data_IF_512659656866
#
_entry.id   IF_512659656866
#
_cell.length_a   1.000
_cell.length_b   1.000
_cell.length_c   1.000
_cell.angle_alpha   90.00
_cell.angle_beta   90.00
_cell.angle_gamma   90.00
#
_symmetry.space_group_name_H-M   'P 1'
#
loop_
_entity.id
_entity.type
_entity.pdbx_description
1 polymer ?
#
# COMPACT_ATOMS: atom_id res chain seq x y z
N UNK A 1 50.38 14.21 -11.79
CA UNK A 1 50.94 14.90 -11.45
C UNK A 1 50.74 16.23 -11.00
N UNK A 2 50.56 17.03 -9.98
CA UNK A 2 50.12 18.31 -9.70
C UNK A 2 48.34 19.02 -10.73
N UNK A 3 47.92 18.76 -9.73
CA UNK A 3 46.56 19.64 -9.22
C UNK A 3 45.69 19.15 -8.42
N UNK A 4 46.05 18.66 -7.29
CA UNK A 4 45.35 18.36 -5.82
C UNK A 4 45.99 18.60 -4.60
N UNK A 5 46.12 20.27 -4.23
CA UNK A 5 47.00 20.67 -3.26
C UNK A 5 46.89 21.76 -3.19
N UNK A 6 45.31 22.45 -3.59
CA UNK A 6 45.13 23.88 -2.85
C UNK A 6 43.30 23.89 -3.06
N UNK A 7 43.50 22.78 -1.51
CA UNK A 7 41.63 22.62 -1.40
C UNK A 7 41.76 22.93 0.56
N UNK A 8 42.72 23.02 0.74
CA UNK A 8 42.59 23.55 2.19
C UNK A 8 43.56 24.96 2.33
N UNK A 9 42.16 25.92 2.21
CA UNK A 9 42.48 26.88 2.97
C UNK A 9 41.34 27.83 3.30
N UNK A 10 39.93 27.21 3.03
CA UNK A 10 39.05 27.95 3.22
C UNK A 10 38.81 28.36 4.63
N UNK A 11 39.02 29.49 5.00
CA UNK A 11 39.38 29.67 6.63
C UNK A 11 38.08 29.11 7.63
N UNK A 12 38.37 28.59 8.58
CA UNK A 12 36.96 27.97 9.37
C UNK A 12 37.22 29.09 10.25
N UNK A 13 36.63 30.44 9.80
CA UNK A 13 36.55 31.35 10.54
C UNK A 13 35.50 31.40 11.41
N UNK A 14 35.35 31.18 12.84
CA UNK A 14 34.19 31.08 13.65
C UNK A 14 33.15 32.20 13.49
N UNK A 15 31.79 32.01 12.87
CA UNK A 15 30.95 33.22 13.26
C UNK A 15 31.09 34.48 14.36
N UNK A 16 30.86 35.48 14.02
CA UNK A 16 30.97 36.62 15.28
C UNK A 16 29.62 37.19 14.91
N UNK A 17 29.48 37.88 15.80
CA UNK A 17 28.76 39.12 16.27
C UNK A 17 28.75 40.19 17.43
N UNK A 18 28.08 41.83 16.98
CA UNK A 18 28.09 42.77 17.59
C UNK A 18 28.05 42.73 18.93
N UNK A 19 28.32 43.08 20.10
CA UNK A 19 28.09 43.00 21.62
C UNK A 19 28.55 44.65 22.37
N UNK A 20 27.88 45.00 23.11
CA UNK A 20 27.63 46.58 23.80
C UNK A 20 28.70 45.79 25.13
N UNK A 21 29.41 45.98 25.68
CA UNK A 21 30.25 45.48 26.81
C UNK A 21 29.19 46.09 28.29
N UNK A 22 28.54 45.37 28.85
CA UNK A 22 28.01 46.37 30.02
C UNK A 22 28.64 47.42 31.08
N UNK A 23 29.65 47.02 31.46
CA UNK A 23 30.64 47.46 31.94
C UNK A 23 31.55 48.83 31.16
N UNK A 24 32.11 48.83 30.38
CA UNK A 24 32.52 50.31 29.51
C UNK A 24 31.65 50.72 28.79
N UNK A 25 30.97 50.26 28.11
CA UNK A 25 29.67 50.83 26.92
C UNK A 25 30.30 50.84 25.75
N UNK A 26 31.29 49.91 25.25
CA UNK A 26 32.23 49.64 23.98
C UNK A 26 31.41 48.74 23.30
N UNK A 27 31.69 48.75 21.99
CA UNK A 27 31.52 47.61 20.86
C UNK A 27 32.21 47.01 20.88
N UNK A 28 32.08 45.95 20.72
CA UNK A 28 33.14 44.58 20.77
C UNK A 28 32.35 43.83 19.79
N UNK A 29 33.17 42.53 19.49
CA UNK A 29 33.35 41.55 18.63
C UNK A 29 33.40 40.23 18.91
N UNK A 30 32.23 39.52 18.93
CA UNK A 30 32.48 38.30 20.02
C UNK A 30 32.01 37.25 18.87
N UNK A 31 32.88 36.09 19.45
CA UNK A 31 32.37 34.88 19.01
C UNK A 31 31.26 34.01 19.20
N UNK A 32 30.62 33.85 18.08
CA UNK A 32 29.30 33.15 18.33
C UNK A 32 29.57 31.55 18.79
N UNK A 33 28.24 31.13 19.67
CA UNK A 33 28.12 29.69 20.08
C UNK A 33 28.56 28.80 19.59
N UNK A 34 28.66 27.72 19.41
CA UNK A 34 28.84 26.35 18.18
C UNK A 34 26.96 25.52 18.78
N UNK A 35 26.29 24.85 17.41
CA UNK A 35 25.28 24.41 17.63
C UNK A 35 25.59 23.42 19.14
N UNK A 36 24.42 23.15 19.52
CA UNK A 36 24.44 22.13 20.80
C UNK A 36 24.78 23.31 22.46
N UNK A 37 24.81 24.64 21.95
CA UNK A 37 24.89 24.99 23.34
C UNK A 37 24.87 26.80 22.81
N UNK A 38 24.93 27.82 23.97
CA UNK A 38 24.38 29.27 24.02
C UNK A 38 25.15 29.61 24.78
N UNK A 39 25.06 31.24 25.01
CA UNK A 39 25.78 32.12 25.41
C UNK A 39 25.45 32.34 26.99
N UNK A 40 26.05 31.99 27.74
CA UNK A 40 26.17 31.84 28.98
C UNK A 40 26.70 33.36 29.74
N UNK A 41 27.81 34.09 29.25
CA UNK A 41 28.35 35.05 29.42
C UNK A 41 29.12 35.77 28.01
N UNK A 42 28.22 37.00 27.97
CA UNK A 42 28.40 37.46 26.32
C UNK A 42 30.52 37.66 27.31
N UNK A 43 31.39 38.12 25.49
CA UNK A 43 32.48 38.56 25.53
C UNK A 43 32.57 39.92 26.34
N UNK A 44 33.57 40.33 26.90
CA UNK A 44 34.39 41.82 26.63
C UNK A 44 35.76 41.78 26.16
N UNK A 45 36.17 43.09 26.39
CA UNK A 45 37.19 43.16 25.49
C UNK A 45 38.55 42.49 25.86
N UNK A 46 38.80 41.67 26.86
CA UNK A 46 39.62 41.27 27.30
C UNK A 46 39.27 39.76 27.42
N UNK A 47 37.50 38.81 27.67
CA UNK A 47 37.35 37.41 27.37
C UNK A 47 36.15 37.08 26.43
N UNK A 48 36.43 36.16 26.32
CA UNK A 48 36.21 35.45 24.99
C UNK A 48 34.27 35.45 25.28
N UNK A 49 33.24 34.80 25.07
CA UNK A 49 32.20 34.72 24.94
C UNK A 49 32.24 33.54 25.67
N UNK A 50 31.34 33.26 26.28
CA UNK A 50 31.51 31.59 27.19
C UNK A 50 30.03 30.96 27.38
N UNK A 51 30.48 29.94 26.50
CA UNK A 51 29.42 28.96 25.91
C UNK A 51 28.87 27.97 26.97
N UNK A 52 27.64 27.72 27.39
CA UNK A 52 26.85 26.71 28.15
C UNK A 52 26.31 25.43 27.11
N UNK A 53 26.24 24.17 27.58
CA UNK A 53 25.71 22.93 26.80
C UNK A 53 24.09 23.47 26.98
N UNK A 54 23.36 23.21 25.59
CA UNK A 54 21.50 23.34 26.31
C UNK A 54 21.68 22.47 27.26
N UNK A 55 20.52 22.99 28.06
CA UNK A 55 19.67 21.63 29.07
C UNK A 55 18.87 20.77 28.63
N UNK A 56 18.58 19.45 29.17
CA UNK A 56 17.70 18.77 28.47
C UNK A 56 16.42 19.30 28.19
N UNK A 57 15.88 18.76 27.03
CA UNK A 57 14.59 18.95 26.21
C UNK A 57 15.00 20.92 25.45
N UNK A 58 16.08 21.07 25.20
CA UNK A 58 16.33 22.12 24.57
C UNK A 58 17.79 22.52 23.98
N UNK A 59 17.64 22.88 22.39
CA UNK A 59 18.58 22.90 21.54
C UNK A 59 18.79 24.37 20.56
N UNK A 60 19.79 24.18 19.87
CA UNK A 60 20.37 25.44 19.27
C UNK A 60 20.99 24.34 17.61
N UNK A 61 20.16 24.38 16.59
CA UNK A 61 21.16 23.92 15.37
C UNK A 61 22.05 24.51 15.05
N UNK A 62 22.29 25.87 15.13
CA UNK A 62 22.98 27.02 14.43
C UNK A 62 24.33 27.52 15.56
N UNK A 63 25.12 27.96 14.62
CA UNK A 63 26.17 28.96 15.14
C UNK A 63 25.18 29.79 15.61
N UNK A 64 25.38 30.22 17.29
CA UNK A 64 24.13 31.52 17.84
C UNK A 64 24.63 32.11 18.83
N UNK A 65 24.22 33.10 19.20
CA UNK A 65 24.20 34.62 20.45
C UNK A 65 23.18 34.47 21.42
N UNK A 66 22.24 32.83 21.50
CA UNK A 66 21.24 33.56 22.06
C UNK A 66 21.69 32.99 23.77
N UNK A 67 21.33 33.69 24.61
CA UNK A 67 21.58 34.02 26.09
C UNK A 67 20.54 32.73 26.72
N UNK A 68 19.52 31.86 25.83
CA UNK A 68 19.16 30.61 26.30
C UNK A 68 18.73 29.58 24.79
N UNK A 69 19.18 28.52 24.96
CA UNK A 69 18.28 27.36 24.06
C UNK A 69 16.99 27.54 24.09
N UNK A 70 16.71 27.16 22.36
CA UNK A 70 15.52 26.85 22.31
C UNK A 70 14.74 25.67 23.08
N UNK A 71 13.91 25.80 23.69
CA UNK A 71 13.06 24.73 23.75
C UNK A 71 12.50 23.78 22.82
N UNK A 72 12.35 21.96 22.96
CA UNK A 72 11.79 21.17 22.29
C UNK A 72 10.38 21.32 21.96
N UNK A 73 10.17 22.32 20.98
CA UNK A 73 8.51 22.83 20.85
C UNK A 73 7.37 21.56 20.26
N UNK A 74 8.24 20.61 19.32
CA UNK A 74 7.48 19.61 18.33
C UNK A 74 7.22 18.68 19.47
N UNK A 75 6.00 18.40 19.22
CA UNK A 75 5.43 16.84 19.63
C UNK A 75 4.73 16.37 18.70
N UNK A 76 4.53 14.94 18.65
CA UNK A 76 4.31 13.50 18.26
C UNK A 76 2.48 14.04 18.24
N UNK A 77 1.86 14.25 17.49
CA UNK A 77 0.14 13.74 17.56
C UNK A 77 -0.09 12.73 17.44
N UNK A 78 -1.49 12.57 17.26
CA UNK A 78 -2.22 11.29 17.00
C UNK A 78 -1.32 10.67 15.49
N UNK A 79 -1.02 9.60 14.96
CA UNK A 79 -1.07 8.97 13.70
C UNK A 79 0.85 9.59 13.16
N UNK A 80 1.53 10.42 13.97
CA UNK A 80 2.70 10.43 14.03
C UNK A 80 3.90 9.83 14.80
N UNK A 81 4.68 9.66 14.46
CA UNK A 81 5.70 8.68 15.02
C UNK A 81 7.15 10.00 14.92
N UNK A 82 7.80 10.07 15.60
CA UNK A 82 9.06 10.52 16.31
C UNK A 82 9.84 9.76 15.34
N UNK A 83 10.62 10.58 14.53
CA UNK A 83 11.77 10.24 13.33
C UNK A 83 12.94 10.55 13.72
N UNK A 84 13.24 11.42 14.43
CA UNK A 84 14.00 12.15 14.94
C UNK A 84 14.15 13.09 16.49
N UNK A 85 15.19 12.15 17.59
CA UNK A 85 14.31 12.82 18.88
C UNK A 85 15.35 14.01 19.19
N UNK A 86 14.23 14.53 20.28
CA UNK A 86 14.78 16.47 20.63
C UNK A 86 16.66 16.16 21.15
N UNK A 87 17.73 16.83 21.06
CA UNK A 87 18.72 16.93 21.56
C UNK A 87 19.29 17.94 21.35
N UNK A 88 20.55 18.29 22.05
CA UNK A 88 21.30 19.98 21.94
C UNK A 88 20.96 20.29 20.53
N UNK A 89 21.65 19.73 19.59
CA UNK A 89 21.88 20.23 18.45
C UNK A 89 20.13 20.37 17.59
N UNK A 90 19.60 19.89 18.20
CA UNK A 90 17.92 19.64 16.76
C UNK A 90 16.84 19.82 17.57
N UNK A 91 15.83 20.15 17.54
CA UNK A 91 14.45 19.79 18.04
C UNK A 91 13.99 18.65 17.75
N UNK A 92 13.06 17.77 17.83
CA UNK A 92 12.09 16.52 17.99
C UNK A 92 11.74 17.10 16.53
N UNK A 93 11.61 15.70 15.45
CA UNK A 93 11.19 15.69 14.00
C UNK A 93 10.15 14.49 14.31
N UNK A 94 8.55 14.92 14.24
CA UNK A 94 7.36 14.08 13.95
C UNK A 94 6.99 13.91 12.31
N UNK A 95 6.84 13.02 12.17
CA UNK A 95 6.31 12.27 10.71
C UNK A 95 4.97 11.05 10.64
N UNK A 96 3.96 11.19 9.66
CA UNK A 96 2.75 10.31 9.60
C UNK A 96 3.56 9.05 9.85
N UNK A 97 2.40 7.71 10.46
CA UNK A 97 2.83 6.46 10.71
C UNK A 97 2.16 6.06 9.10
N UNK A 98 2.59 4.65 9.00
CA UNK A 98 2.65 3.76 7.99
C UNK A 98 1.56 3.73 7.32
N UNK A 99 1.03 3.89 6.33
CA UNK A 99 -0.52 4.23 5.53
C UNK A 99 -0.91 5.31 6.18
N UNK A 100 -0.34 6.50 5.99
CA UNK A 100 -1.18 8.00 6.18
C UNK A 100 -0.13 8.77 5.56
N UNK A 101 -0.08 9.82 5.27
CA UNK A 101 0.60 10.79 4.67
C UNK A 101 -0.02 12.18 5.36
N UNK A 102 0.82 13.33 4.98
CA UNK A 102 0.70 14.67 5.85
C UNK A 102 0.12 15.45 4.48
N UNK A 103 -0.75 16.01 5.21
CA UNK A 103 -1.70 17.10 4.89
C UNK A 103 -1.92 17.93 5.73
N UNK A 104 -0.99 19.38 5.73
CA UNK A 104 -1.23 20.16 6.53
C UNK A 104 -0.26 19.70 7.49
N UNK A 105 -1.37 19.66 8.83
CA UNK A 105 -1.05 19.64 10.11
C UNK A 105 -1.71 18.35 10.92
N UNK A 106 -2.38 17.43 9.45
CA UNK A 106 -2.93 16.30 9.70
C UNK A 106 -2.48 14.94 9.06
N UNK A 107 -2.60 13.91 9.54
CA UNK A 107 -2.13 12.99 9.24
C UNK A 107 -3.16 11.91 8.21
N UNK A 108 -3.15 12.04 7.46
CA UNK A 108 -4.72 11.41 6.23
C UNK A 108 -4.51 9.79 6.05
N UNK A 109 -5.46 9.04 6.49
CA UNK A 109 -5.20 7.65 5.60
C UNK A 109 -5.21 7.60 4.24
N UNK A 110 -4.04 6.82 4.04
CA UNK A 110 -4.04 6.65 2.20
C UNK A 110 -4.98 6.26 1.61
N UNK A 111 -5.68 6.86 0.40
CA UNK A 111 -6.70 6.37 -0.66
C UNK A 111 -6.10 4.60 -0.94
N UNK A 112 -7.30 4.06 -1.33
CA UNK A 112 -7.44 2.54 -1.46
C UNK A 112 -7.70 2.75 -3.01
N UNK A 113 -6.98 1.99 -3.97
CA UNK A 113 -6.96 2.27 -5.41
C UNK A 113 -8.59 1.03 -5.45
N UNK A 114 -9.40 1.41 -6.34
CA UNK A 114 -10.50 0.37 -6.24
C UNK A 114 -10.56 -0.88 -6.64
N UNK A 115 -11.16 -1.94 -7.04
CA UNK A 115 -10.77 -3.03 -7.95
C UNK A 115 -10.85 -2.77 -9.06
N UNK A 116 -9.89 -3.40 -10.23
CA UNK A 116 -9.78 -3.20 -11.56
C UNK A 116 -8.62 -2.28 -11.32
N UNK A 117 -8.07 -1.38 -10.52
CA UNK A 117 -6.87 -0.43 -9.95
C UNK A 117 -6.32 -0.78 -8.63
N UNK A 118 -4.38 -0.31 -9.68
CA UNK A 118 -3.60 -0.26 -7.88
C UNK A 118 -3.03 0.73 -8.05
N UNK A 119 -1.79 0.80 -7.13
CA UNK A 119 -0.78 1.84 -6.82
C UNK A 119 -0.46 1.51 -7.60
N UNK A 120 -0.21 2.87 -8.92
CA UNK A 120 0.85 3.59 -9.63
C UNK A 120 2.23 4.11 -8.83
N UNK A 121 1.91 4.76 -7.97
CA UNK A 121 3.21 5.00 -6.79
C UNK A 121 2.62 4.69 -5.58
N UNK A 122 3.26 4.38 -5.07
CA UNK A 122 2.80 4.02 -3.07
C UNK A 122 2.59 5.12 -2.59
N UNK A 123 1.68 5.40 -1.67
CA UNK A 123 1.17 6.48 -0.41
C UNK A 123 2.94 6.52 0.51
N UNK A 124 3.42 7.53 0.52
CA UNK A 124 4.51 8.09 1.63
C UNK A 124 3.91 8.87 2.63
N UNK A 125 4.73 9.29 3.78
CA UNK A 125 4.50 10.24 4.87
C UNK A 125 4.30 11.58 4.29
N UNK A 126 4.31 11.91 2.77
CA UNK A 126 4.16 13.32 2.14
C UNK A 126 2.75 13.28 0.84
N UNK A 127 2.90 12.19 0.37
CA UNK A 127 2.54 12.56 -0.25
C UNK A 127 0.95 11.14 -0.43
N UNK A 128 0.41 11.17 -0.94
CA UNK A 128 -1.39 10.15 -0.50
C UNK A 128 -0.87 8.90 -2.01
N UNK A 129 -1.53 8.07 -1.88
CA UNK A 129 -1.28 6.50 -3.01
C UNK A 129 -2.16 7.22 -4.14
N UNK A 130 -1.29 7.20 -5.17
CA UNK A 130 -1.60 7.62 -6.41
C UNK A 130 -2.13 5.96 -7.35
N UNK A 131 -3.69 5.89 -7.89
CA UNK A 131 -3.77 4.90 -8.81
C UNK A 131 -4.25 4.83 -10.04
N UNK A 132 -3.57 4.03 -10.55
CA UNK A 132 -3.70 3.83 -11.74
C UNK A 132 -5.02 2.46 -12.15
N UNK A 133 -5.38 2.55 -13.21
CA UNK A 133 -6.34 1.16 -14.10
C UNK A 133 -5.11 -0.23 -14.71
N UNK A 134 -5.38 -1.18 -13.91
CA UNK A 134 -4.42 -2.11 -14.35
C UNK A 134 -4.58 -2.53 -15.61
N UNK A 135 -3.56 -2.41 -16.40
CA UNK A 135 -2.65 -2.84 -17.82
C UNK A 135 -2.88 -3.97 -18.13
N UNK A 136 -3.01 -3.99 -19.35
CA UNK A 136 -3.12 -5.59 -19.93
C UNK A 136 -2.15 -6.41 -19.21
N UNK A 137 -2.60 -7.80 -18.84
CA UNK A 137 -1.75 -8.57 -18.21
C UNK A 137 -1.47 -8.67 -16.49
N UNK A 138 -2.29 -7.59 -16.12
CA UNK A 138 -2.13 -7.31 -14.49
C UNK A 138 -3.48 -7.27 -14.13
N UNK A 139 -3.88 -7.23 -12.90
CA UNK A 139 -5.13 -7.24 -11.89
C UNK A 139 -5.31 -6.72 -10.52
N UNK A 140 -6.01 -6.16 -10.40
CA UNK A 140 -6.41 -6.06 -8.80
C UNK A 140 -7.89 -6.27 -8.48
N UNK A 141 -8.23 -6.91 -7.46
CA UNK A 141 -8.95 -8.05 -7.18
C UNK A 141 -9.91 -7.38 -5.95
N UNK A 142 -9.54 -6.70 -5.15
CA UNK A 142 -9.82 -5.82 -3.85
C UNK A 142 -9.45 -4.59 -4.13
N UNK A 143 -10.04 -3.54 -2.73
CA UNK A 143 -9.43 -2.16 -2.51
C UNK A 143 -8.19 -2.06 -1.60
N UNK A 144 -6.79 -1.46 -2.45
CA UNK A 144 -5.86 -1.17 -1.66
C UNK A 144 -4.97 -0.83 -2.17
N UNK A 145 -3.96 -0.56 -1.33
CA UNK A 145 -2.84 0.37 -1.45
C UNK A 145 -1.89 -0.63 -2.34
N UNK A 146 -1.64 -1.48 -3.02
CA UNK A 146 -0.96 -2.23 -3.49
C UNK A 146 -0.49 -2.02 -5.09
N UNK A 147 0.56 -2.56 -5.60
CA UNK A 147 0.25 -2.37 -7.50
C UNK A 147 -0.45 -3.29 -7.31
N UNK A 148 -1.38 -3.09 -9.24
CA UNK A 148 -1.63 -4.29 -10.05
C UNK A 148 -0.59 -5.15 -10.04
N UNK A 149 -1.14 -6.74 -9.78
CA UNK A 149 -0.44 -7.76 -9.91
C UNK A 149 -0.23 -8.46 -11.17
N UNK A 150 0.75 -9.16 -11.45
CA UNK A 150 0.41 -9.89 -12.70
C UNK A 150 -0.40 -10.98 -12.80
N UNK A 151 -0.78 -11.33 -13.84
CA UNK A 151 -1.26 -12.85 -14.09
C UNK A 151 -0.40 -13.64 -14.37
N UNK A 152 -1.37 -14.47 -13.85
CA UNK A 152 0.01 -16.16 -13.23
C UNK A 152 -0.34 -16.57 -14.56
N UNK A 153 0.91 -17.25 -14.77
CA UNK A 153 0.83 -18.46 -16.17
C UNK A 153 0.67 -19.65 -15.58
N UNK A 154 -0.39 -20.48 -16.34
CA UNK A 154 -0.91 -21.22 -16.46
C UNK A 154 0.13 -22.64 -17.01
N UNK A 155 0.33 -22.28 -18.06
CA UNK A 155 2.05 -23.21 -18.48
C UNK A 155 2.96 -23.63 -17.92
N UNK A 156 3.25 -22.51 -17.39
CA UNK A 156 4.74 -22.30 -16.26
C UNK A 156 4.02 -23.29 -15.47
N UNK A 157 3.05 -23.99 -14.62
CA UNK A 157 2.59 -24.65 -13.68
C UNK A 157 2.44 -26.01 -14.17
N UNK A 158 2.54 -26.28 -15.61
CA UNK A 158 2.09 -27.78 -15.72
C UNK A 158 0.37 -27.25 -16.28
N UNK A 159 -0.34 -26.54 -16.33
CA UNK A 159 -1.64 -26.71 -15.97
C UNK A 159 -2.05 -25.61 -17.40
N UNK A 160 -3.53 -26.14 -17.87
CA UNK A 160 -4.33 -25.44 -18.56
C UNK A 160 -4.97 -24.00 -18.21
N UNK A 161 -5.22 -22.98 -19.02
CA UNK A 161 -5.66 -21.91 -18.67
C UNK A 161 -7.53 -21.93 -18.80
N UNK A 162 -7.75 -21.73 -17.64
CA UNK A 162 -9.53 -22.16 -17.41
C UNK A 162 -10.08 -20.88 -17.98
N UNK A 163 -9.84 -20.05 -17.01
CA UNK A 163 -10.45 -18.39 -17.44
C UNK A 163 -9.62 -17.05 -17.27
N UNK A 164 -9.29 -16.71 -18.49
CA UNK A 164 -8.53 -15.85 -18.69
C UNK A 164 -8.50 -14.46 -17.71
N UNK A 165 -7.56 -13.90 -16.95
CA UNK A 165 -7.45 -12.91 -16.51
C UNK A 165 -8.00 -11.52 -17.08
N UNK A 166 -8.37 -10.74 -15.84
CA UNK A 166 -8.52 -9.46 -16.17
C UNK A 166 -8.37 -8.15 -15.67
N UNK A 167 -8.93 -6.92 -15.61
CA UNK A 167 -8.21 -5.95 -14.64
C UNK A 167 -8.76 -6.36 -13.45
N UNK A 168 -9.77 -7.36 -12.83
CA UNK A 168 -10.60 -7.14 -11.67
C UNK A 168 -10.35 -8.46 -11.14
N UNK A 169 -9.54 -9.66 -11.49
CA UNK A 169 -9.05 -10.85 -11.52
C UNK A 169 -8.38 -11.45 -12.09
N UNK A 170 -7.49 -12.36 -11.09
CA UNK A 170 -6.05 -13.64 -11.85
C UNK A 170 -6.90 -14.39 -13.47
N UNK A 171 -6.06 -14.62 -14.25
CA UNK A 171 -6.25 -16.14 -14.93
C UNK A 171 -6.14 -16.92 -14.06
N UNK A 172 -7.07 -17.64 -14.40
CA UNK A 172 -7.51 -18.88 -13.20
C UNK A 172 -7.08 -20.19 -13.83
N UNK A 173 -6.46 -21.22 -13.82
CA UNK A 173 -5.78 -22.45 -14.03
C UNK A 173 -6.45 -23.55 -13.66
N UNK A 174 -6.62 -24.32 -14.54
CA UNK A 174 -6.94 -26.03 -13.99
C UNK A 174 -6.16 -27.21 -14.23
N UNK A 175 -6.33 -28.10 -13.78
CA UNK A 175 -5.14 -29.62 -14.14
C UNK A 175 -5.88 -30.34 -14.45
N UNK A 176 -7.51 -30.35 -14.65
CA UNK A 176 -8.12 -31.39 -14.99
C UNK A 176 -8.04 -31.33 -16.38
N UNK A 177 -8.00 -31.98 -17.08
CA UNK A 177 -7.79 -32.50 -18.71
C UNK A 177 -8.74 -32.97 -19.05
N UNK A 178 -10.10 -32.61 -19.43
CA UNK A 178 -11.00 -33.18 -20.02
C UNK A 178 -10.77 -33.72 -21.38
N UNK A 179 -10.69 -34.97 -21.62
CA UNK A 179 -10.69 -36.34 -22.69
C UNK A 179 -8.74 -36.61 -22.51
N UNK A 180 -8.28 -36.87 -21.75
CA UNK A 180 -7.07 -37.75 -21.61
C UNK A 180 -7.73 -38.88 -21.24
N UNK A 181 -8.78 -39.79 -21.32
CA UNK A 181 -8.43 -41.17 -21.47
C UNK A 181 -6.70 -41.94 -21.36
N UNK A 182 -6.87 -42.66 -20.21
CA UNK A 182 -6.13 -43.60 -19.57
C UNK A 182 -4.89 -43.36 -18.61
N UNK A 183 -4.90 -42.98 -17.97
CA UNK A 183 -4.44 -43.16 -16.44
C UNK A 183 -5.23 -43.93 -15.10
N UNK A 184 -5.13 -44.84 -15.00
CA UNK A 184 -6.32 -45.56 -14.10
C UNK A 184 -6.29 -45.16 -12.53
N UNK A 185 -5.58 -44.05 -12.44
CA UNK A 185 -5.52 -43.53 -10.94
C UNK A 185 -6.13 -41.97 -10.61
N UNK A 186 -7.52 -41.99 -11.42
CA UNK A 186 -8.52 -40.89 -10.81
C UNK A 186 -8.17 -40.75 -9.17
N UNK A 187 -8.00 -39.64 -9.01
CA UNK A 187 -7.76 -39.32 -7.33
C UNK A 187 -8.77 -38.28 -7.16
N UNK A 188 -9.04 -38.61 -6.20
CA UNK A 188 -10.43 -37.02 -5.62
C UNK A 188 -10.12 -36.01 -5.69
N UNK A 189 -8.32 -35.65 -5.41
CA UNK A 189 -8.19 -34.22 -5.74
C UNK A 189 -8.17 -33.87 -7.59
N UNK A 190 -8.12 -34.63 -8.05
CA UNK A 190 -8.51 -34.49 -9.83
C UNK A 190 -9.96 -33.78 -9.71
N UNK A 191 -11.00 -34.42 -8.91
CA UNK A 191 -12.41 -33.74 -9.92
C UNK A 191 -12.69 -33.40 -8.89
N UNK A 192 -12.19 -32.95 -7.64
CA UNK A 192 -12.29 -31.42 -6.65
C UNK A 192 -11.63 -30.17 -7.61
N UNK A 193 -11.18 -30.59 -8.63
CA UNK A 193 -10.35 -29.25 -8.96
C UNK A 193 -11.17 -28.94 -10.48
N UNK A 194 -11.80 -30.27 -10.89
CA UNK A 194 -12.63 -30.08 -12.42
C UNK A 194 -13.83 -29.68 -11.84
N UNK A 195 -14.11 -29.35 -10.79
CA UNK A 195 -15.59 -28.72 -9.88
C UNK A 195 -15.08 -27.37 -10.09
N UNK A 196 -14.42 -26.91 -9.16
CA UNK A 196 -13.56 -25.82 -9.09
C UNK A 196 -13.54 -25.26 -9.97
N UNK A 197 -12.97 -25.50 -11.29
CA UNK A 197 -13.05 -25.31 -12.51
C UNK A 197 -14.31 -24.90 -13.11
N UNK A 198 -14.92 -25.76 -12.95
CA UNK A 198 -16.62 -25.57 -13.65
C UNK A 198 -16.81 -24.31 -13.15
N UNK A 199 -17.27 -24.01 -11.75
CA UNK A 199 -17.43 -23.14 -10.85
C UNK A 199 -16.97 -21.60 -11.64
N UNK A 200 -15.74 -21.37 -11.54
CA UNK A 200 -14.75 -20.25 -12.28
C UNK A 200 -15.33 -20.29 -13.43
N UNK A 201 -15.55 -21.57 -14.30
CA UNK A 201 -15.61 -21.05 -15.79
C UNK A 201 -17.06 -19.90 -15.78
N UNK A 202 -18.26 -20.83 -14.86
CA UNK A 202 -19.21 -20.33 -15.58
C UNK A 202 -19.75 -18.79 -14.83
N UNK A 203 -19.06 -18.82 -13.60
CA UNK A 203 -18.69 -17.53 -13.21
C UNK A 203 -18.10 -16.22 -13.82
N UNK A 204 -17.11 -16.35 -14.99
CA UNK A 204 -17.02 -15.48 -15.18
C UNK A 204 -17.21 -15.21 -17.52
N UNK A 205 -18.10 -16.44 -17.08
CA UNK A 205 -18.75 -16.44 -18.74
C UNK A 205 -20.13 -15.01 -18.67
N UNK A 206 -19.90 -14.49 -19.65
CA UNK A 206 -20.21 -12.97 -20.48
C UNK A 206 -22.08 -13.17 -20.50
N UNK A 207 -22.11 -13.71 -18.86
CA UNK A 207 -23.94 -13.48 -18.23
C UNK A 207 -24.45 -11.92 -18.38
N UNK A 208 -25.75 -11.61 -19.25
CA UNK A 208 -26.30 -10.53 -18.49
C UNK A 208 -26.11 -10.38 -16.85
N UNK A 209 -26.06 -8.98 -15.89
CA UNK A 209 -26.24 -8.87 -14.62
C UNK A 209 -27.31 -9.55 -14.16
N UNK A 210 -28.39 -9.09 -14.75
CA UNK A 210 -29.66 -9.42 -14.71
C UNK A 210 -30.10 -10.97 -14.22
N UNK A 211 -29.40 -12.16 -15.00
CA UNK A 211 -29.48 -13.34 -15.45
C UNK A 211 -28.76 -13.74 -14.25
N UNK A 212 -27.08 -13.58 -13.68
CA UNK A 212 -25.96 -13.49 -13.06
C UNK A 212 -26.57 -13.34 -11.27
N UNK A 213 -27.25 -11.77 -11.39
CA UNK A 213 -27.79 -12.22 -10.29
C UNK A 213 -29.13 -13.11 -9.72
N UNK A 214 -30.13 -13.11 -10.82
CA UNK A 214 -30.94 -14.28 -10.65
C UNK A 214 -30.19 -15.83 -10.69
N UNK A 215 -29.43 -15.92 -11.20
CA UNK A 215 -28.27 -17.44 -10.95
C UNK A 215 -28.00 -17.33 -9.55
N UNK A 216 -27.27 -16.21 -8.89
CA UNK A 216 -27.44 -16.27 -7.70
C UNK A 216 -27.84 -16.53 -6.38
N UNK A 217 -29.11 -15.71 -6.70
CA UNK A 217 -30.39 -16.01 -5.66
C UNK A 217 -31.11 -17.22 -5.59
N UNK A 218 -31.33 -17.93 -6.82
CA UNK A 218 -31.62 -19.11 -6.70
C UNK A 218 -30.92 -20.32 -6.43
N UNK A 219 -28.93 -20.18 -6.26
CA UNK A 219 -28.36 -21.02 -5.68
C UNK A 219 -27.96 -20.19 -3.83
N UNK A 220 -28.32 -19.12 -3.32
CA UNK A 220 -27.90 -18.93 -2.41
C UNK A 220 -29.35 -19.24 -1.68
N UNK A 221 -30.35 -19.58 -1.84
CA UNK A 221 -31.79 -19.04 -1.68
C UNK A 221 -32.26 -18.13 -0.52
N UNK A 222 -32.02 -16.94 -1.33
CA UNK A 222 -31.56 -15.42 -0.58
C UNK A 222 -32.53 -14.65 -0.86
N UNK A 223 -33.57 -14.55 -0.39
CA UNK A 223 -34.59 -13.07 -1.35
C UNK A 223 -34.09 -11.79 -0.90
N UNK A 224 -32.82 -11.76 -0.68
CA UNK A 224 -32.32 -10.32 -0.66
C UNK A 224 -31.81 -9.15 -2.02
N UNK A 225 -32.27 -8.10 -1.56
CA UNK A 225 -31.79 -7.01 -2.94
C UNK A 225 -30.83 -6.64 -2.58
N UNK A 226 -29.88 -7.12 -3.51
CA UNK A 226 -28.42 -7.03 -3.62
C UNK A 226 -28.32 -5.31 -4.05
N UNK A 227 -26.93 -4.61 -3.32
CA UNK A 227 -26.58 -3.23 -3.27
C UNK A 227 -26.30 -3.68 -5.09
N UNK A 228 -26.10 -1.59 -5.24
CA UNK A 228 -25.94 -1.76 -6.92
C UNK A 228 -24.31 -1.90 -6.85
N UNK A 229 -24.34 -3.17 -7.56
CA UNK A 229 -22.99 -3.67 -7.69
C UNK A 229 -22.09 -3.63 -9.07
N UNK A 230 -21.30 -3.78 -8.85
CA UNK A 230 -20.34 -3.49 -10.42
C UNK A 230 -20.60 -5.27 -10.63
N UNK A 231 -20.30 -5.87 -12.23
CA UNK A 231 -20.30 -7.06 -12.73
C UNK A 231 -19.12 -7.80 -11.52
N UNK A 232 -18.06 -6.72 -11.74
CA UNK A 232 -16.80 -8.39 -11.57
C UNK A 232 -17.02 -8.26 -9.81
N UNK A 233 -17.79 -7.06 -8.97
CA UNK A 233 -18.15 -7.31 -7.46
C UNK A 233 -19.47 -8.87 -7.36
N UNK A 234 -20.07 -8.70 -8.27
CA UNK A 234 -21.02 -10.04 -8.31
C UNK A 234 -20.27 -11.10 -8.42
N UNK A 235 -19.34 -11.19 -9.80
CA UNK A 235 -18.31 -12.57 -9.68
C UNK A 235 -17.94 -12.89 -8.82
N UNK A 236 -17.22 -11.88 -7.94
CA UNK A 236 -16.02 -12.60 -7.04
C UNK A 236 -16.98 -13.04 -6.11
N UNK A 237 -18.13 -12.16 -5.56
CA UNK A 237 -19.16 -12.92 -4.25
C UNK A 237 -19.99 -14.10 -4.65
N UNK A 238 -20.07 -14.30 -6.34
CA UNK A 238 -20.77 -15.49 -6.47
C UNK A 238 -19.74 -16.93 -6.61
N UNK A 239 -18.65 -16.32 -6.93
CA UNK A 239 -17.15 -17.25 -7.18
C UNK A 239 -17.30 -17.71 -5.71
N UNK A 240 -17.26 -17.08 -4.53
CA UNK A 240 -16.90 -17.38 -3.18
C UNK A 240 -17.57 -18.11 -2.74
N UNK A 241 -18.83 -17.49 -2.84
CA UNK A 241 -20.25 -18.79 -2.50
C UNK A 241 -20.49 -19.96 -2.55
N UNK A 242 -19.79 -20.43 -3.99
CA UNK A 242 -20.36 -21.38 -5.31
C UNK A 242 -18.62 -22.30 -4.54
N UNK A 243 -17.72 -22.08 -4.05
CA UNK A 243 -16.72 -22.65 -3.69
C UNK A 243 -16.37 -22.42 -2.16
N UNK A 244 -17.37 -22.37 -1.16
CA UNK A 244 -17.38 -22.56 0.19
C UNK A 244 -18.51 -23.45 0.17
N UNK A 245 -19.77 -23.31 -0.69
CA UNK A 245 -20.70 -24.62 -0.91
C UNK A 245 -19.99 -25.84 -1.21
N UNK A 246 -18.83 -26.02 -2.38
CA UNK A 246 -18.46 -27.06 -2.60
C UNK A 246 -17.66 -27.90 -1.52
N UNK A 247 -17.09 -26.87 -0.33
CA UNK A 247 -16.31 -27.55 0.19
C UNK A 247 -17.68 -28.46 1.25
N UNK A 248 -18.67 -28.07 1.42
CA UNK A 248 -20.09 -28.65 2.07
C UNK A 248 -20.37 -29.32 1.60
N UNK A 249 -20.52 -29.51 0.39
CA UNK A 249 -21.85 -30.04 -1.08
C UNK A 249 -21.30 -31.01 -1.63
N UNK A 250 -20.68 -32.12 -2.30
CA UNK A 250 -20.31 -32.62 -3.49
C UNK A 250 -21.32 -32.08 -4.52
N UNK A 251 -22.52 -32.48 -4.29
CA UNK A 251 -23.46 -31.91 -5.94
C UNK A 251 -23.31 -30.66 -6.64
N UNK A 252 -22.73 -29.66 -6.01
CA UNK A 252 -22.86 -28.02 -6.49
C UNK A 252 -22.31 -27.72 -7.72
N UNK A 253 -21.98 -28.65 -8.60
CA UNK A 253 -21.76 -28.19 -9.57
C UNK A 253 -22.74 -29.24 -10.67
N UNK A 254 -23.67 -30.17 -10.10
CA UNK A 254 -25.11 -30.62 -11.03
C UNK A 254 -25.89 -29.01 -10.13
N UNK A 255 -25.88 -28.68 -9.05
CA UNK A 255 -27.21 -27.54 -8.98
C UNK A 255 -27.19 -26.58 -9.25
N UNK A 256 -26.04 -26.19 -10.17
CA UNK A 256 -25.38 -25.08 -11.12
C UNK A 256 -26.06 -25.45 -12.26
N UNK A 257 -25.51 -26.34 -12.93
CA UNK A 257 -26.15 -26.79 -14.03
C UNK A 257 -27.70 -26.70 -14.19
N UNK A 258 -28.39 -26.84 -13.46
CA UNK A 258 -29.76 -26.97 -13.06
C UNK A 258 -30.09 -25.62 -13.22
N UNK A 259 -29.36 -24.77 -12.07
CA UNK A 259 -29.92 -23.48 -11.86
C UNK A 259 -29.70 -22.66 -13.64
N UNK A 260 -28.50 -22.88 -14.37
CA UNK A 260 -28.06 -22.49 -15.68
C UNK A 260 -29.81 -23.27 -16.44
N UNK A 261 -30.06 -23.65 -16.30
CA UNK A 261 -31.60 -24.25 -17.23
C UNK A 261 -32.79 -23.40 -17.10
N UNK A 262 -32.70 -23.23 -15.86
CA UNK A 262 -33.95 -22.06 -14.49
C UNK A 262 -33.90 -20.97 -14.92
N UNK A 263 -32.82 -20.82 -15.65
CA UNK A 263 -32.08 -19.12 -15.63
C UNK A 263 -32.70 -18.88 -17.04
N UNK A 264 -32.37 -19.71 -18.06
CA UNK A 264 -32.74 -19.94 -19.93
C UNK A 264 -31.21 -19.23 -19.96
N UNK A 265 -29.93 -20.45 -19.80
CA UNK A 265 -28.90 -20.03 -20.08
C UNK A 265 -27.87 -21.28 -20.85
N UNK A 266 -28.89 -21.81 -21.43
CA UNK A 266 -28.80 -23.42 -22.56
C UNK A 266 -27.47 -23.15 -23.15
N UNK A 267 -27.12 -22.07 -23.64
CA UNK A 267 -25.73 -21.96 -24.53
C UNK A 267 -24.44 -21.54 -23.51
N UNK A 268 -24.84 -21.46 -21.95
CA UNK A 268 -23.55 -21.72 -21.04
C UNK A 268 -22.90 -23.06 -20.96
N UNK A 269 -24.64 -23.17 -20.48
CA UNK A 269 -24.80 -25.17 -19.90
C UNK A 269 -24.14 -25.76 -21.28
N UNK A 270 -24.67 -25.67 -22.39
CA UNK A 270 -23.74 -26.90 -23.16
C UNK A 270 -22.57 -26.69 -23.48
N UNK A 271 -21.72 -25.41 -23.36
CA UNK A 271 -20.43 -25.40 -23.05
C UNK A 271 -19.50 -25.34 -22.21
N UNK A 272 -20.14 -25.51 -21.00
CA UNK A 272 -19.66 -26.23 -19.67
C UNK A 272 -19.53 -27.87 -20.03
N UNK A 273 -20.93 -28.65 -20.16
CA UNK A 273 -21.02 -29.81 -20.30
C UNK A 273 -19.82 -29.87 -21.66
N UNK A 274 -19.93 -29.40 -22.52
CA UNK A 274 -18.50 -29.82 -24.29
C UNK A 274 -17.36 -29.75 -23.37
N UNK A 275 -17.13 -28.71 -22.36
CA UNK A 275 -15.71 -28.68 -21.96
C UNK A 275 -15.15 -29.85 -20.84
N UNK A 276 -16.20 -29.93 -20.42
CA UNK A 276 -15.77 -31.18 -18.76
C UNK A 276 -16.21 -32.56 -19.22
N UNK A 277 -17.08 -32.41 -20.61
CA UNK A 277 -17.29 -33.90 -20.52
C UNK A 277 -18.34 -34.64 -19.59
N UNK A 278 -19.08 -33.51 -19.36
CA UNK A 278 -20.52 -33.60 -18.85
C UNK A 278 -21.86 -34.48 -19.11
#
# INVERSE_FOLDING_TARGET
>A
PLLLLLAELACDAQPTYQWKDAVTGQRVTCQQCPPGTFVAQHCSRDRATVCEPCPDLHYTQYWNYLEKCRYCNVFCGEKQVEVQQCNATHNRACQCQQGYYSNMELCIRHSECPPGSGAAKPGTPFEDTQCQDCPHGFFSSNSSTNPCQPHQDCEQQGKVTNVQGNKYHDTLCMSCRPGRGNSTQESAAEDDDCDQAMIDFVVYQNIPVKKLKRLQQILERSPKKQAAWTRAAIQEKFRAFLTHKKEEDSAVTKELLDALRVVKLHSIEEKVRKRFQL
#
